data_IF_777932313687
#
_entry.id   IF_777932313687
#
_cell.length_a   1.000
_cell.length_b   1.000
_cell.length_c   1.000
_cell.angle_alpha   90.00
_cell.angle_beta   90.00
_cell.angle_gamma   90.00
#
_symmetry.space_group_name_H-M   'P 1'
#
loop_
_entity.id
_entity.type
_entity.pdbx_description
1 polymer ?
#
# COMPACT_ATOMS: atom_id res chain seq x y z
N UNK A 1 -11.98 -2.84 -15.61
CA UNK A 1 -11.64 -1.91 -14.91
C UNK A 1 -10.57 -1.28 -15.50
N UNK A 2 -10.03 -0.14 -16.08
CA UNK A 2 -8.62 0.44 -15.94
C UNK A 2 -7.98 0.58 -14.75
N UNK A 3 -7.05 0.24 -14.91
CA UNK A 3 -5.96 0.51 -13.66
C UNK A 3 -5.97 1.98 -13.43
N UNK A 4 -5.41 2.38 -12.30
CA UNK A 4 -5.17 3.51 -11.85
C UNK A 4 -3.69 4.09 -11.69
N UNK A 5 -3.36 5.43 -12.21
CA UNK A 5 -1.46 5.21 -11.77
C UNK A 5 -1.30 5.02 -10.95
N UNK A 6 0.09 4.77 -10.12
CA UNK A 6 0.36 5.09 -8.90
C UNK A 6 0.51 6.19 -8.60
N UNK A 7 0.51 7.35 -9.05
CA UNK A 7 0.95 8.59 -8.51
C UNK A 7 -0.78 9.29 -8.31
N UNK A 8 -2.15 8.69 -9.22
CA UNK A 8 -3.53 8.88 -9.04
C UNK A 8 -3.62 8.59 -7.57
N UNK A 9 -3.78 6.78 -7.25
CA UNK A 9 -3.63 6.56 -5.95
C UNK A 9 -2.95 7.37 -4.76
N UNK A 10 -1.96 7.32 -4.83
CA UNK A 10 -1.09 8.08 -4.07
C UNK A 10 -1.67 9.60 -3.44
N UNK A 11 -2.40 10.22 -4.34
CA UNK A 11 -3.32 11.18 -4.28
C UNK A 11 -3.98 11.00 -3.46
N UNK A 12 -4.88 9.85 -4.19
CA UNK A 12 -6.14 9.38 -2.96
C UNK A 12 -5.74 8.66 -1.40
N UNK A 13 -4.68 8.37 -1.52
CA UNK A 13 -4.19 8.19 -0.17
C UNK A 13 -3.70 9.13 0.63
N UNK A 14 -3.11 10.77 0.18
CA UNK A 14 -3.22 11.89 0.42
C UNK A 14 -4.12 12.85 0.57
N UNK A 15 -5.17 12.59 0.42
CA UNK A 15 -6.27 12.87 0.42
C UNK A 15 -6.87 13.39 1.54
N UNK A 16 -6.97 14.94 2.13
CA UNK A 16 -6.85 15.08 3.91
C UNK A 16 -8.42 14.35 4.28
N UNK A 17 -8.13 13.55 5.24
CA UNK A 17 -8.81 13.21 6.37
C UNK A 17 -8.98 11.32 6.03
N UNK A 18 -8.67 11.05 4.68
CA UNK A 18 -9.05 10.04 4.19
C UNK A 18 -8.09 8.62 5.41
N UNK A 19 -6.79 8.75 5.27
CA UNK A 19 -5.91 8.32 5.95
C UNK A 19 -4.62 8.60 6.56
N UNK A 20 -5.30 9.72 7.36
CA UNK A 20 -4.45 10.04 8.35
C UNK A 20 -2.67 9.44 9.08
N UNK A 21 -3.18 8.34 9.19
CA UNK A 21 -1.97 7.47 9.85
C UNK A 21 -0.90 7.26 8.55
N UNK A 22 -1.51 7.78 7.16
CA UNK A 22 0.20 7.48 6.51
C UNK A 22 0.94 8.78 6.00
N UNK A 23 0.62 9.57 6.34
CA UNK A 23 1.04 10.70 6.90
C UNK A 23 2.07 11.53 8.12
N UNK A 24 2.74 12.13 7.25
CA UNK A 24 3.75 12.60 8.85
C UNK A 24 5.03 11.57 9.10
N UNK A 25 5.65 11.72 9.89
CA UNK A 25 6.70 10.68 10.47
C UNK A 25 6.89 9.57 9.78
N UNK A 26 6.19 9.09 10.92
CA UNK A 26 5.83 7.32 10.64
C UNK A 26 5.15 7.11 9.78
N UNK A 27 4.43 7.66 8.72
CA UNK A 27 3.80 7.47 7.66
C UNK A 27 4.34 6.76 6.27
N UNK A 28 4.11 6.64 4.97
CA UNK A 28 4.47 6.67 3.94
C UNK A 28 4.86 7.97 3.38
N UNK A 29 3.86 9.11 4.15
CA UNK A 29 4.03 10.47 3.20
C UNK A 29 5.18 11.18 3.98
N UNK A 30 5.52 12.14 3.73
CA UNK A 30 5.94 13.23 4.59
C UNK A 30 4.45 14.13 5.29
N UNK A 31 4.53 15.37 5.51
CA UNK A 31 3.50 16.41 6.05
C UNK A 31 3.24 17.24 4.73
N UNK A 32 4.57 17.42 3.59
CA UNK A 32 3.72 17.90 2.53
C UNK A 32 3.90 16.91 1.60
N UNK A 33 3.21 16.16 1.70
CA UNK A 33 2.71 14.73 0.71
C UNK A 33 3.83 14.36 -0.26
N UNK A 34 5.17 14.73 0.20
CA UNK A 34 6.27 13.80 -0.16
C UNK A 34 6.50 12.39 0.32
N UNK A 35 7.23 11.55 -0.72
CA UNK A 35 7.45 10.68 0.17
C UNK A 35 8.73 10.74 0.80
N UNK A 36 8.57 9.53 2.42
CA UNK A 36 9.47 9.74 3.66
C UNK A 36 10.65 8.59 2.90
N UNK A 37 11.71 8.75 3.57
CA UNK A 37 13.01 8.10 3.15
C UNK A 37 12.51 6.39 3.80
N UNK A 38 13.41 5.67 3.16
CA UNK A 38 13.29 4.32 3.36
C UNK A 38 11.85 3.67 2.78
N UNK A 39 11.24 4.32 1.85
CA UNK A 39 9.78 3.90 1.01
C UNK A 39 10.01 3.27 -0.07
N UNK A 40 9.48 1.89 0.00
CA UNK A 40 9.73 1.12 -1.17
C UNK A 40 8.07 0.78 -2.07
N UNK A 41 8.02 0.76 -3.40
CA UNK A 41 6.36 0.93 -4.04
C UNK A 41 6.75 -0.50 -5.22
N UNK A 42 5.96 -0.89 -4.90
CA UNK A 42 5.88 -2.35 -6.12
C UNK A 42 4.01 -2.37 -6.56
N UNK A 43 4.23 -3.24 -7.70
CA UNK A 43 3.09 -3.64 -8.07
C UNK A 43 3.23 -5.20 -8.24
N UNK A 44 1.72 -5.45 -7.65
CA UNK A 44 1.38 -6.98 -7.81
C UNK A 44 0.19 -7.51 -8.71
N UNK A 45 0.37 -8.00 -10.19
CA UNK A 45 -0.48 -8.53 -10.97
C UNK A 45 -1.11 -9.32 -11.05
N UNK A 46 -1.99 -9.83 -10.82
CA UNK A 46 -2.24 -11.38 -10.18
C UNK A 46 -3.28 -11.44 -11.94
N UNK A 47 -3.29 -12.59 -12.45
CA UNK A 47 -4.01 -13.05 -13.55
C UNK A 47 -4.52 -14.30 -13.05
N UNK A 48 -5.84 -14.69 -12.89
CA UNK A 48 -6.37 -15.98 -12.30
C UNK A 48 -6.06 -17.51 -13.69
N UNK A 49 -5.27 -18.45 -13.28
CA UNK A 49 -5.43 -19.62 -13.99
C UNK A 49 -6.13 -20.20 -12.84
N UNK A 50 -6.67 -21.52 -13.34
CA UNK A 50 -7.48 -22.75 -13.08
C UNK A 50 -6.97 -23.29 -11.78
N UNK A 51 -5.63 -22.89 -10.76
CA UNK A 51 -5.09 -23.08 -10.06
C UNK A 51 -4.82 -21.74 -8.82
N UNK A 52 -5.31 -20.60 -9.22
CA UNK A 52 -5.07 -19.53 -8.00
C UNK A 52 -6.21 -18.86 -7.73
N UNK A 53 -7.15 -19.36 -8.29
CA UNK A 53 -8.16 -18.71 -7.79
C UNK A 53 -8.29 -18.18 -6.37
N UNK A 54 -8.10 -19.18 -5.58
CA UNK A 54 -8.00 -18.68 -3.77
C UNK A 54 -7.19 -17.67 -3.57
N UNK A 55 -6.41 -17.41 -3.43
CA UNK A 55 -5.58 -15.97 -3.40
C UNK A 55 -6.58 -14.58 -3.71
N UNK A 56 -6.77 -15.16 -5.24
CA UNK A 56 -7.29 -13.66 -6.13
C UNK A 56 -9.09 -13.47 -5.34
N UNK A 57 -9.55 -14.10 -4.98
CA UNK A 57 -10.89 -14.52 -4.30
C UNK A 57 -10.59 -13.29 -3.04
N UNK A 58 -9.42 -13.68 -2.11
CA UNK A 58 -9.60 -12.60 -0.70
C UNK A 58 -9.41 -11.20 -1.05
N UNK A 59 -8.92 -10.65 -2.36
CA UNK A 59 -8.08 -9.64 -2.74
C UNK A 59 -8.70 -9.03 -3.60
N UNK A 60 -9.52 -9.45 -4.39
CA UNK A 60 -10.74 -8.57 -5.66
C UNK A 60 -12.18 -10.25 -5.80
N UNK A 61 -13.41 -9.43 -5.09
CA UNK A 61 -14.78 -10.20 -5.85
C UNK A 61 -14.23 -10.40 -7.21
N UNK A 62 -14.03 -11.52 -8.19
CA UNK A 62 -14.16 -11.46 -9.36
C UNK A 62 -13.66 -12.38 -10.13
N UNK A 63 -13.83 -12.57 -11.67
CA UNK A 63 -12.38 -13.88 -12.42
C UNK A 63 -11.79 -12.56 -13.00
N UNK A 64 -11.81 -11.69 -12.86
CA UNK A 64 -11.12 -10.79 -13.52
C UNK A 64 -10.03 -10.68 -12.46
N UNK A 65 -8.86 -10.60 -13.40
CA UNK A 65 -6.89 -10.35 -12.35
C UNK A 65 -7.24 -8.97 -11.44
N UNK A 66 -6.51 -9.19 -10.62
CA UNK A 66 -6.17 -8.34 -9.55
C UNK A 66 -4.74 -7.89 -9.38
N UNK A 67 -5.00 -6.20 -9.69
CA UNK A 67 -3.78 -5.05 -9.49
C UNK A 67 -3.85 -4.23 -7.77
N UNK A 68 -2.52 -5.05 -7.33
CA UNK A 68 -2.12 -3.87 -6.43
C UNK A 68 -1.48 -3.19 -6.34
N UNK A 69 -0.88 -1.76 -6.29
CA UNK A 69 0.42 -1.04 -5.22
C UNK A 69 0.57 -1.53 -3.91
N UNK A 70 1.65 -1.82 -3.97
CA UNK A 70 2.29 -2.81 -2.57
C UNK A 70 3.62 -1.35 -2.06
N UNK A 71 3.12 -1.12 -0.82
CA UNK A 71 4.37 0.21 -0.37
C UNK A 71 4.69 -0.19 0.61
N UNK A 72 6.24 -0.19 1.56
CA UNK A 72 6.74 -0.92 2.17
C UNK A 72 7.65 0.30 2.61
N UNK A 73 7.60 0.53 4.05
CA UNK A 73 8.39 2.08 4.21
C UNK A 73 9.68 0.90 5.28
N UNK A 74 10.48 1.48 5.75
CA UNK A 74 11.40 0.77 6.91
C UNK A 74 12.13 1.95 7.31
N UNK A 75 12.08 2.51 8.75
CA UNK A 75 13.53 3.33 9.12
C UNK A 75 13.52 2.88 10.91
N UNK A 76 14.40 3.57 11.33
CA UNK A 76 14.77 3.19 12.54
C UNK A 76 14.04 5.00 13.43
N UNK A 77 13.55 4.27 14.68
CA UNK A 77 13.20 5.53 15.35
C UNK A 77 13.40 5.08 16.96
N UNK A 78 14.16 6.03 17.76
CA UNK A 78 14.24 5.93 19.55
C UNK A 78 14.49 4.61 19.84
N UNK A 79 15.41 3.58 18.89
CA UNK A 79 15.92 2.19 19.40
C UNK A 79 14.90 1.36 18.46
N UNK A 80 14.07 1.73 18.26
CA UNK A 80 13.17 0.82 17.16
C UNK A 80 13.15 0.57 15.63
N UNK A 81 13.44 -0.62 14.94
CA UNK A 81 13.09 -0.70 13.37
C UNK A 81 12.01 -1.11 13.13
N UNK A 82 11.17 -0.28 12.54
CA UNK A 82 9.84 -0.37 12.01
C UNK A 82 9.81 -0.12 10.27
N UNK A 83 8.78 -1.31 10.40
CA UNK A 83 8.45 -1.64 9.15
C UNK A 83 6.63 -1.10 9.13
N UNK A 84 6.50 -0.38 7.76
CA UNK A 84 4.76 -0.25 7.46
C UNK A 84 4.69 -0.83 6.29
N UNK A 85 3.62 -1.68 6.13
CA UNK A 85 3.46 -2.08 5.03
C UNK A 85 1.96 -2.55 4.41
N UNK A 86 1.98 -1.59 3.27
CA UNK A 86 0.32 -1.09 2.83
C UNK A 86 -0.03 -1.79 1.49
N UNK A 87 -1.09 -2.24 1.46
CA UNK A 87 -1.65 -2.76 0.03
C UNK A 87 -2.72 -2.05 0.06
N UNK A 88 -2.86 -1.31 -1.62
CA UNK A 88 -3.76 -1.11 -2.16
C UNK A 88 -4.31 -1.46 -3.43
N UNK A 89 -5.78 -1.58 -3.87
CA UNK A 89 -6.29 -1.80 -5.15
C UNK A 89 -6.28 -0.25 -5.87
N UNK A 90 -5.38 -1.06 -6.72
CA UNK A 90 -5.02 0.06 -7.88
C UNK A 90 -6.12 0.23 -8.98
N UNK A 91 -7.00 -0.05 -9.22
CA UNK A 91 -8.07 0.01 -9.53
C UNK A 91 -9.25 1.32 -9.13
N UNK A 92 -9.31 0.85 -7.54
CA UNK A 92 -10.13 2.09 -6.76
C UNK A 92 -9.55 2.84 -5.92
N UNK A 93 -8.37 2.97 -5.11
CA UNK A 93 -7.37 3.13 -4.35
C UNK A 93 -7.80 2.68 -3.18
N UNK A 94 -8.52 1.79 -3.12
CA UNK A 94 -8.91 1.08 -1.67
C UNK A 94 -7.93 0.54 -0.93
N UNK A 95 -7.66 0.67 0.09
CA UNK A 95 -6.71 0.28 1.18
C UNK A 95 -7.05 -1.40 1.55
N UNK A 96 -6.37 -2.20 1.16
CA UNK A 96 -6.96 -3.66 1.07
C UNK A 96 -5.99 -4.37 2.38
N UNK A 97 -4.87 -3.97 2.60
CA UNK A 97 -4.27 -3.92 3.73
C UNK A 97 -3.24 -3.32 4.28
N UNK A 98 -2.73 -2.99 6.11
CA UNK A 98 -1.77 -2.34 6.78
C UNK A 98 -1.47 -2.88 7.99
N UNK A 99 0.25 -3.07 7.37
CA UNK A 99 0.52 -3.73 8.87
C UNK A 99 1.87 -2.99 9.45
N UNK A 100 1.67 -2.66 10.42
CA UNK A 100 3.04 -1.79 11.14
C UNK A 100 3.38 -2.99 12.20
N UNK A 101 5.16 -3.04 11.95
CA UNK A 101 5.68 -4.17 13.01
C UNK A 101 6.99 -3.01 13.35
N UNK A 102 6.86 -3.04 15.11
CA UNK A 102 8.24 -2.27 15.32
C UNK A 102 9.02 -3.63 15.92
N UNK A 103 10.50 -3.60 16.31
CA UNK A 103 10.85 -4.57 17.28
C UNK A 103 12.10 -3.66 17.34
N UNK A 104 12.84 -4.20 18.66
CA UNK A 104 13.95 -3.13 18.94
C UNK A 104 15.22 -3.38 18.54
N UNK A 105 15.47 -2.40 18.14
CA UNK A 105 16.89 -2.15 17.27
C UNK A 105 18.27 -2.43 18.11
#
# INVERSE_FOLDING_TARGET
PAVLSMSEVEDMLLAEGRFPEFVGSKGLFDANGGHNDGLRRGVLVAVPDDGLTGLISELVDGEAGATTYDYVRTWESQGWDSTLSVAVDATSGRVLATSLVERPA
#
